data_IF_476342492651
#
_entry.id   IF_476342492651
#
_cell.length_a   1.000
_cell.length_b   1.000
_cell.length_c   1.000
_cell.angle_alpha   90.00
_cell.angle_beta   90.00
_cell.angle_gamma   90.00
#
_symmetry.space_group_name_H-M   'P 1'
#
loop_
_entity.id
_entity.type
_entity.pdbx_description
1 polymer ?
#
# COMPACT_ATOMS: atom_id res chain seq x y z
N UNK A 1 3.54 -9.80 -12.44
CA UNK A 1 2.00 -10.17 -11.66
C UNK A 1 1.63 -8.61 -11.64
N UNK A 2 0.32 -8.63 -12.04
CA UNK A 2 -0.41 -7.33 -12.03
C UNK A 2 -1.98 -7.63 -11.25
N UNK A 3 -1.88 -6.53 -10.25
CA UNK A 3 -3.57 -6.80 -9.17
C UNK A 3 -3.57 -5.16 -9.57
N UNK A 4 -5.61 -4.81 -9.44
CA UNK A 4 -5.85 -3.79 -9.33
C UNK A 4 -7.07 -4.11 -8.26
N UNK A 5 -6.53 -3.16 -6.86
CA UNK A 5 -7.85 -3.13 -6.44
C UNK A 5 -8.88 -1.99 -6.28
N UNK A 6 -9.64 -2.01 -5.98
CA UNK A 6 -10.79 -0.93 -6.45
C UNK A 6 -11.97 -1.03 -5.71
N UNK A 7 -12.65 0.13 -5.75
CA UNK A 7 -14.04 0.25 -4.41
C UNK A 7 -14.38 1.13 -4.20
N UNK A 8 -15.74 1.27 -3.54
CA UNK A 8 -16.35 2.71 -3.23
C UNK A 8 -15.60 2.89 -2.37
N UNK A 9 -15.69 4.28 -1.23
CA UNK A 9 -14.64 5.15 -0.22
C UNK A 9 -15.51 3.97 0.82
N UNK A 10 -14.12 4.18 1.94
CA UNK A 10 -14.82 3.49 3.13
C UNK A 10 -14.47 1.54 3.04
N UNK A 11 -13.99 0.94 1.75
CA UNK A 11 -14.08 -0.53 1.51
C UNK A 11 -12.56 -0.96 2.20
N UNK A 12 -11.87 -0.24 3.00
CA UNK A 12 -10.54 -0.96 3.51
C UNK A 12 -9.06 -1.28 2.73
N UNK A 13 -9.62 -0.61 1.65
CA UNK A 13 -8.26 -0.95 0.76
C UNK A 13 -7.09 -0.80 1.22
N UNK A 14 -6.72 0.54 1.95
CA UNK A 14 -5.20 1.06 2.85
C UNK A 14 -5.56 0.32 3.32
N UNK A 15 -6.13 -0.44 4.24
CA UNK A 15 -6.32 -2.16 5.08
C UNK A 15 -5.26 -3.05 4.09
N UNK A 16 -5.68 -3.30 3.07
CA UNK A 16 -4.97 -4.21 2.46
C UNK A 16 -3.48 -3.75 2.18
N UNK A 17 -3.35 -2.46 1.99
CA UNK A 17 -2.25 -2.10 1.39
C UNK A 17 -0.97 -2.50 2.82
N UNK A 18 -1.33 -2.01 3.87
CA UNK A 18 -1.03 -2.41 5.19
C UNK A 18 -0.44 -4.11 5.18
N UNK A 19 -1.60 -4.49 4.79
CA UNK A 19 -1.59 -6.18 5.21
C UNK A 19 -0.57 -6.91 4.49
N UNK A 20 -0.33 -6.34 3.61
CA UNK A 20 0.68 -6.31 1.92
C UNK A 20 2.28 -6.12 2.67
N UNK A 21 2.08 -5.09 2.87
CA UNK A 21 3.41 -4.67 3.81
C UNK A 21 3.68 -5.19 5.02
N UNK A 22 2.78 -5.78 5.62
CA UNK A 22 3.38 -6.46 6.77
C UNK A 22 3.64 -8.02 6.59
N UNK A 23 3.03 -8.58 5.11
CA UNK A 23 3.25 -9.63 4.92
C UNK A 23 5.11 -9.98 3.90
N UNK A 24 5.28 -8.76 3.37
CA UNK A 24 6.18 -8.66 2.58
C UNK A 24 7.99 -8.15 3.63
N UNK A 25 7.61 -7.53 5.04
CA UNK A 25 8.00 -7.15 6.13
C UNK A 25 8.15 -8.38 6.88
N UNK A 26 7.62 -9.69 6.96
CA UNK A 26 7.49 -11.17 7.64
C UNK A 26 8.54 -11.72 6.88
N UNK A 27 8.33 -11.70 5.81
CA UNK A 27 9.11 -12.20 4.39
C UNK A 27 10.76 -11.61 4.54
N UNK A 28 10.95 -10.61 4.66
CA UNK A 28 12.13 -9.54 4.77
C UNK A 28 12.50 -9.18 3.14
N UNK A 29 11.20 -9.44 2.65
CA UNK A 29 11.00 -8.87 1.19
C UNK A 29 10.54 -7.49 0.75
N UNK A 30 10.34 -6.89 1.96
CA UNK A 30 10.19 -5.21 1.95
C UNK A 30 10.93 -4.50 0.89
N UNK A 31 11.77 -4.93 0.75
CA UNK A 31 12.80 -3.99 -0.46
C UNK A 31 12.14 -4.46 -1.83
N UNK A 32 11.87 -5.65 -1.64
CA UNK A 32 11.02 -5.75 -3.37
C UNK A 32 9.61 -4.82 -3.61
N UNK A 33 9.15 -4.06 -2.58
CA UNK A 33 8.18 -3.89 -3.41
C UNK A 33 7.97 -1.79 -2.76
N UNK A 34 7.86 -1.12 -3.62
CA UNK A 34 7.41 -0.10 -3.16
C UNK A 34 6.05 0.75 -2.93
N UNK A 35 5.12 1.21 -2.01
CA UNK A 35 4.06 1.86 -2.25
C UNK A 35 3.83 3.19 -2.35
N UNK A 36 3.25 3.60 -3.39
CA UNK A 36 3.22 4.87 -3.60
C UNK A 36 1.62 5.88 -3.83
N UNK A 37 1.67 6.73 -3.39
CA UNK A 37 0.06 7.69 -3.87
C UNK A 37 0.34 8.96 -4.56
N UNK A 38 -0.74 9.33 -5.44
CA UNK A 38 -0.87 10.00 -6.20
C UNK A 38 -1.05 11.92 -5.50
N UNK A 39 -1.09 11.80 -3.96
CA UNK A 39 -0.90 13.11 -3.07
C UNK A 39 -0.59 12.33 -1.56
N UNK A 40 -0.34 13.68 -1.36
CA UNK A 40 0.84 13.65 -0.03
C UNK A 40 -0.28 12.74 1.37
N UNK A 41 -1.15 13.90 1.06
CA UNK A 41 -2.19 12.78 2.39
C UNK A 41 -2.54 11.37 2.29
N UNK A 42 -2.24 10.56 0.69
CA UNK A 42 -2.90 9.55 0.29
C UNK A 42 -1.64 8.90 1.10
N UNK A 43 -0.39 9.28 1.19
CA UNK A 43 0.88 8.54 0.68
C UNK A 43 1.03 8.70 2.53
N UNK A 44 0.71 9.61 2.88
CA UNK A 44 0.92 9.57 4.32
C UNK A 44 -0.24 8.42 5.02
N UNK A 45 -1.23 8.40 4.66
CA UNK A 45 -2.20 7.04 4.86
C UNK A 45 -1.48 5.51 4.67
N UNK A 46 -0.47 5.28 4.06
CA UNK A 46 0.25 4.06 3.51
C UNK A 46 1.90 4.10 4.22
N UNK A 47 2.00 4.93 5.03
CA UNK A 47 3.27 5.37 5.40
C UNK A 47 4.43 5.25 4.31
N UNK A 48 4.19 5.75 3.26
CA UNK A 48 4.71 6.06 2.31
C UNK A 48 5.45 7.05 1.68
N UNK A 49 5.97 6.86 0.36
CA UNK A 49 6.13 8.46 -0.46
C UNK A 49 4.90 8.50 -1.98
N UNK A 50 4.91 10.20 -1.75
CA UNK A 50 4.29 10.35 -3.00
C UNK A 50 4.82 10.18 -4.55
N UNK A 51 4.02 9.50 -5.40
CA UNK A 51 4.72 9.39 -6.64
C UNK A 51 5.26 10.90 -6.88
#
# INVERSE_FOLDING_TARGET
LSMLITGPGGTGKTHVVHAVKSVMQHYNCAHMIRFLAPTGSAANLIDDMTI
#
